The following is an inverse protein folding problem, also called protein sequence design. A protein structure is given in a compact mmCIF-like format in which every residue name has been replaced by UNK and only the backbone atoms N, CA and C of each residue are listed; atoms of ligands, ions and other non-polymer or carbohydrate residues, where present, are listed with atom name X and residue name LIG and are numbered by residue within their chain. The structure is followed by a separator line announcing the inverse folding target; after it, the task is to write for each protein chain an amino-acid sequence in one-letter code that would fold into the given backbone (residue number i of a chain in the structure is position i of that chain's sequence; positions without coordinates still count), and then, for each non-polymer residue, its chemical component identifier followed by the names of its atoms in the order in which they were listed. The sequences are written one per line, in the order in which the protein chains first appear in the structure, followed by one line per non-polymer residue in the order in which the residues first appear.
data_IF_542537509473
#
_entry.id   IF_542537509473
#
_cell.length_a   1.000
_cell.length_b   1.000
_cell.length_c   1.000
_cell.angle_alpha   90.00
_cell.angle_beta   90.00
_cell.angle_gamma   90.00
#
_symmetry.space_group_name_H-M   'P 1'
#
loop_
_entity.id
_entity.type
_entity.pdbx_description
1 polymer ?
#
# COMPACT_ATOMS: atom_id res chain seq x y z
N UNK A 1 -8.99 5.13 21.57
CA UNK A 1 -8.52 5.58 20.20
C UNK A 1 -9.32 4.97 19.24
N UNK A 2 -10.42 6.14 18.62
CA UNK A 2 -10.94 5.42 17.34
C UNK A 2 -10.39 6.06 16.46
N UNK A 3 -10.62 5.34 15.86
CA UNK A 3 -10.24 5.27 14.30
C UNK A 3 -11.77 5.74 13.43
N UNK A 4 -11.68 6.78 12.55
CA UNK A 4 -12.82 7.38 11.41
C UNK A 4 -12.18 6.98 10.51
N UNK A 5 -12.75 6.49 9.95
CA UNK A 5 -12.42 6.60 8.07
C UNK A 5 -13.73 7.16 7.32
N UNK A 6 -13.82 8.31 6.85
CA UNK A 6 -14.65 9.27 6.26
C UNK A 6 -14.51 8.73 4.71
N UNK A 7 -14.89 7.96 4.03
CA UNK A 7 -15.65 7.76 2.89
C UNK A 7 -16.33 9.37 2.55
N UNK A 8 -15.74 10.58 2.22
CA UNK A 8 -16.87 11.18 1.37
C UNK A 8 -17.53 11.11 0.10
N UNK A 9 -18.50 10.80 0.19
CA UNK A 9 -19.22 10.99 -1.32
C UNK A 9 -19.77 12.94 -1.21
N UNK A 10 -19.22 13.56 -2.55
CA UNK A 10 -19.66 14.87 -2.89
C UNK A 10 -21.00 14.83 -2.86
N UNK A 11 -21.19 15.75 -1.81
CA UNK A 11 -22.21 16.52 -1.69
C UNK A 11 -22.42 18.05 -2.16
N UNK A 12 -22.95 18.56 -2.84
CA UNK A 12 -22.71 19.83 -3.52
C UNK A 12 -24.24 20.89 -2.87
N UNK A 13 -24.63 20.75 -2.28
CA UNK A 13 -25.44 21.69 -1.24
C UNK A 13 -25.05 22.25 0.57
N UNK A 14 -23.41 21.69 0.62
CA UNK A 14 -23.28 22.71 1.67
C UNK A 14 -23.88 22.95 2.99
N UNK A 15 -24.40 22.25 3.94
CA UNK A 15 -24.68 22.23 4.80
C UNK A 15 -25.27 20.91 5.71
N UNK A 16 -24.47 20.34 6.50
CA UNK A 16 -24.51 19.37 7.01
C UNK A 16 -24.12 19.42 8.78
N UNK A 17 -24.72 19.69 9.78
CA UNK A 17 -24.43 19.90 11.40
C UNK A 17 -23.77 18.48 12.12
N UNK A 18 -22.60 18.65 12.81
CA UNK A 18 -22.02 17.97 13.48
C UNK A 18 -22.80 17.16 14.76
N UNK A 19 -23.41 16.40 15.30
CA UNK A 19 -23.54 15.74 16.43
C UNK A 19 -22.69 14.50 16.93
N UNK A 20 -21.91 14.71 17.88
CA UNK A 20 -21.25 13.70 18.70
C UNK A 20 -22.05 13.26 19.43
N UNK A 21 -21.58 11.85 19.60
CA UNK A 21 -22.00 10.87 21.07
C UNK A 21 -20.58 10.73 21.85
N UNK A 22 -19.90 11.17 23.31
CA UNK A 22 -19.43 10.69 23.96
C UNK A 22 -19.66 9.48 25.04
N UNK A 23 -19.09 8.30 25.24
CA UNK A 23 -19.70 7.58 26.05
C UNK A 23 -18.15 7.40 26.94
N UNK A 24 -18.30 6.83 28.25
CA UNK A 24 -16.78 6.75 29.45
C UNK A 24 -16.36 5.18 29.21
N UNK A 25 -15.20 5.17 29.28
CA UNK A 25 -14.32 3.80 29.45
C UNK A 25 -14.53 2.68 30.49
N UNK A 26 -15.44 3.25 31.36
CA UNK A 26 -15.27 2.45 32.23
C UNK A 26 -16.82 0.76 31.77
N UNK A 27 -17.11 0.99 30.55
CA UNK A 27 -17.98 -0.43 29.99
C UNK A 27 -17.68 -1.32 29.15
N UNK A 28 -16.14 -1.41 29.01
CA UNK A 28 -15.54 -2.24 28.35
C UNK A 28 -14.62 -3.13 29.24
N UNK A 29 -15.27 -4.24 29.96
CA UNK A 29 -14.60 -4.67 30.69
C UNK A 29 -14.57 -6.76 30.30
N UNK A 30 -13.88 -7.07 29.93
CA UNK A 30 -13.64 -8.33 29.58
C UNK A 30 -13.71 -9.44 30.66
N UNK A 31 -14.88 -10.24 30.59
CA UNK A 31 -14.97 -11.46 32.17
C UNK A 31 -16.20 -11.83 32.21
N UNK A 32 -16.73 -12.74 31.33
CA UNK A 32 -17.91 -14.14 32.18
C UNK A 32 -19.45 -13.78 32.10
N UNK A 33 -20.25 -14.72 32.23
CA UNK A 33 -21.23 -14.80 32.35
C UNK A 33 -22.37 -14.64 30.94
N UNK A 34 -22.98 -15.25 30.01
CA UNK A 34 -23.71 -16.63 30.62
C UNK A 34 -24.94 -15.68 30.55
N UNK A 35 -25.67 -16.11 29.11
CA UNK A 35 -26.96 -16.69 29.09
C UNK A 35 -28.13 -14.90 29.51
N UNK A 36 -28.50 -13.81 28.51
CA UNK A 36 -29.07 -13.53 28.20
C UNK A 36 -29.45 -13.08 27.08
N UNK A 37 -30.45 -13.31 26.80
CA UNK A 37 -30.80 -12.91 24.93
C UNK A 37 -31.28 -11.17 25.14
N UNK A 38 -30.60 -10.46 24.45
CA UNK A 38 -31.30 -8.60 23.99
C UNK A 38 -31.59 -8.61 22.84
N UNK A 39 -32.53 -8.36 22.34
CA UNK A 39 -33.00 -8.39 21.43
C UNK A 39 -32.76 -6.70 21.47
N UNK A 40 -32.13 -6.03 19.80
CA UNK A 40 -31.78 -5.08 19.13
C UNK A 40 -32.91 -4.51 18.38
N UNK A 41 -33.76 -3.55 19.18
CA UNK A 41 -34.91 -2.97 19.16
C UNK A 41 -34.24 -1.74 17.82
N UNK A 42 -34.15 -1.65 16.97
CA UNK A 42 -33.68 -0.69 16.27
C UNK A 42 -34.50 0.20 16.25
N UNK A 43 -34.35 1.28 16.78
CA UNK A 43 -35.06 2.83 16.75
C UNK A 43 -35.15 3.31 15.09
N UNK A 44 -36.44 3.46 14.90
CA UNK A 44 -37.17 4.54 13.46
C UNK A 44 -36.62 5.48 13.69
N UNK A 45 -35.88 6.35 12.48
CA UNK A 45 -36.30 7.50 12.48
C UNK A 45 -37.65 7.47 11.46
N UNK A 46 -38.73 7.88 11.60
CA UNK A 46 -39.94 8.20 10.44
C UNK A 46 -39.33 8.89 9.40
N UNK A 47 -38.84 8.85 8.10
CA UNK A 47 -39.51 9.20 6.75
C UNK A 47 -40.73 9.61 6.50
N UNK A 48 -41.60 10.64 6.33
CA UNK A 48 -42.88 10.56 5.44
C UNK A 48 -42.77 10.21 3.81
N UNK A 49 -43.29 9.58 3.50
CA UNK A 49 -43.66 9.48 1.94
C UNK A 49 -42.85 8.61 0.86
N UNK A 50 -42.77 7.38 0.77
CA UNK A 50 -42.94 6.79 -0.60
C UNK A 50 -43.45 5.57 -0.37
N UNK A 51 -45.01 5.99 -0.94
CA UNK A 51 -45.74 4.36 -1.14
C UNK A 51 -45.26 3.64 -2.06
N UNK A 52 -45.03 2.66 -1.42
CA UNK A 52 -44.83 0.98 -2.29
C UNK A 52 -43.44 0.08 -1.95
N UNK A 53 -42.79 -0.06 -1.25
CA UNK A 53 -42.16 -1.50 -0.90
C UNK A 53 -42.83 -2.22 -0.18
N UNK A 54 -42.79 -3.48 -1.09
CA UNK A 54 -43.33 -4.74 -0.49
C UNK A 54 -42.44 -4.94 0.91
N UNK A 55 -42.78 -5.35 1.83
CA UNK A 55 -41.83 -5.34 3.01
C UNK A 55 -42.48 -6.88 3.68
N UNK A 56 -41.46 -7.68 2.31
CA UNK A 56 -41.35 -9.42 2.83
C UNK A 56 -40.06 -9.42 2.28
N UNK A 57 -39.14 -9.38 3.09
CA UNK A 57 -37.60 -9.86 2.62
C UNK A 57 -37.33 -10.21 4.23
N UNK A 58 -37.48 -11.07 5.06
CA UNK A 58 -37.34 -12.18 6.09
C UNK A 58 -35.85 -12.40 6.00
N UNK A 59 -35.14 -11.53 5.65
CA UNK A 59 -33.59 -11.59 6.34
C UNK A 59 -32.93 -12.70 7.22
N UNK A 60 -33.11 -13.84 7.16
CA UNK A 60 -32.46 -15.20 8.04
C UNK A 60 -31.65 -14.86 8.30
N UNK A 61 -30.96 -14.92 9.68
CA UNK A 61 -29.63 -15.01 10.55
C UNK A 61 -28.45 -15.76 9.64
N UNK A 62 -28.62 -17.24 9.03
CA UNK A 62 -28.95 -17.79 7.77
C UNK A 62 -28.24 -17.30 6.48
N UNK A 63 -28.59 -16.22 5.65
CA UNK A 63 -28.54 -15.44 4.58
C UNK A 63 -27.61 -14.49 4.93
N UNK A 64 -27.09 -14.25 6.21
CA UNK A 64 -25.88 -13.33 6.80
C UNK A 64 -24.90 -14.20 6.36
N UNK A 65 -24.35 -15.47 6.68
CA UNK A 65 -23.40 -16.37 6.92
C UNK A 65 -22.99 -16.64 5.58
N UNK A 66 -24.17 -17.04 4.49
CA UNK A 66 -23.65 -17.23 2.95
C UNK A 66 -23.46 -15.96 2.31
N UNK A 67 -23.76 -14.76 2.52
CA UNK A 67 -23.05 -13.78 1.56
C UNK A 67 -21.37 -13.18 2.50
N UNK A 68 -21.61 -13.78 3.50
CA UNK A 68 -19.86 -13.03 4.42
C UNK A 68 -18.40 -14.16 3.51
N UNK A 69 -17.55 -13.48 2.90
CA UNK A 69 -16.38 -13.77 1.92
C UNK A 69 -16.04 -14.79 3.16
N UNK A 70 -15.70 -16.78 2.19
CA UNK A 70 -15.12 -17.28 3.35
C UNK A 70 -17.07 -18.50 3.74
N UNK A 71 -18.03 -18.00 3.61
CA UNK A 71 -18.83 -18.50 4.31
C UNK A 71 -19.26 -18.55 5.69
N UNK A 72 -18.67 -17.84 6.03
CA UNK A 72 -18.20 -17.89 8.04
C UNK A 72 -17.32 -18.43 8.01
N UNK A 73 -16.26 -19.94 7.74
CA UNK A 73 -15.37 -20.52 8.15
C UNK A 73 -14.30 -19.68 8.00
N UNK A 74 -13.35 -19.54 9.41
CA UNK A 74 -12.59 -18.92 9.83
C UNK A 74 -11.12 -19.26 8.58
N UNK A 75 -10.47 -18.62 8.07
CA UNK A 75 -9.07 -18.88 7.19
C UNK A 75 -8.47 -19.47 7.92
N UNK A 76 -7.88 -20.81 7.49
CA UNK A 76 -6.36 -21.05 7.63
C UNK A 76 -5.22 -20.65 6.34
N UNK A 77 -4.49 -20.77 7.23
CA UNK A 77 -2.79 -20.43 6.27
C UNK A 77 -2.53 -21.84 5.62
N UNK A 78 -2.49 -21.53 4.18
CA UNK A 78 -2.07 -23.10 3.43
C UNK A 78 -0.85 -22.62 2.83
N UNK A 79 0.16 -23.20 2.44
CA UNK A 79 1.16 -23.34 1.63
C UNK A 79 1.22 -21.95 0.49
N UNK A 80 2.50 -21.62 0.47
CA UNK A 80 2.73 -20.28 -1.01
C UNK A 80 3.12 -21.21 -1.89
N UNK A 81 2.72 -21.42 -3.02
CA UNK A 81 2.50 -22.62 -4.22
C UNK A 81 2.36 -21.41 -5.54
N UNK A 82 3.35 -21.35 -6.06
CA UNK A 82 3.50 -20.55 -7.27
C UNK A 82 1.98 -20.39 -8.23
N UNK A 83 1.71 -19.23 -8.59
CA UNK A 83 0.42 -18.65 -9.22
C UNK A 83 0.32 -17.65 -10.13
N UNK A 84 -0.16 -17.40 -10.68
CA UNK A 84 -0.32 -16.02 -12.04
C UNK A 84 -1.93 -15.66 -11.32
N UNK A 85 -1.91 -14.39 -11.00
CA UNK A 85 -2.90 -13.26 -10.94
C UNK A 85 -3.65 -13.46 -12.27
N UNK A 86 -4.91 -13.60 -12.08
CA UNK A 86 -6.21 -12.84 -13.01
C UNK A 86 -6.33 -11.43 -13.27
N UNK A 87 -6.40 -11.09 -12.50
CA UNK A 87 -6.75 -9.24 -12.94
C UNK A 87 -5.62 -8.58 -12.05
N UNK A 88 -4.57 -8.77 -12.63
CA UNK A 88 -3.35 -7.61 -12.36
C UNK A 88 -3.24 -6.63 -13.64
N UNK A 89 -2.51 -5.54 -13.62
CA UNK A 89 -2.11 -4.76 -14.91
C UNK A 89 -2.54 -3.18 -14.31
N UNK A 90 -2.64 -3.12 -13.01
CA UNK A 90 -2.73 -1.09 -12.79
C UNK A 90 -1.44 -0.53 -12.34
N UNK A 91 -1.57 0.32 -12.69
CA UNK A 91 -0.29 1.85 -12.01
C UNK A 91 -0.87 2.29 -10.61
N UNK A 92 -0.38 2.20 -9.94
CA UNK A 92 -0.82 2.52 -8.32
C UNK A 92 0.38 3.46 -7.89
N UNK A 93 -0.36 4.83 -6.95
CA UNK A 93 0.99 5.78 -6.71
C UNK A 93 0.63 5.92 -5.80
N UNK A 94 1.71 6.09 -4.74
CA UNK A 94 1.21 5.94 -3.19
C UNK A 94 2.19 7.11 -2.83
N UNK A 95 1.47 8.60 -2.52
CA UNK A 95 2.24 9.73 -2.07
C UNK A 95 2.14 10.53 -0.67
N UNK A 96 2.28 11.55 -0.39
CA UNK A 96 2.03 12.45 0.75
C UNK A 96 3.07 12.73 1.59
N UNK A 97 2.53 13.48 2.63
CA UNK A 97 3.41 14.11 3.79
C UNK A 97 3.15 12.90 5.16
N UNK A 98 2.58 11.91 5.10
CA UNK A 98 2.26 10.91 6.08
C UNK A 98 2.50 9.75 5.80
N UNK A 99 3.34 8.85 7.25
CA UNK A 99 3.66 7.82 7.50
C UNK A 99 2.97 7.07 6.81
N UNK A 100 3.10 5.84 6.11
CA UNK A 100 2.67 4.47 5.90
C UNK A 100 2.53 4.33 4.41
N UNK A 101 3.55 4.95 3.07
CA UNK A 101 3.26 4.99 1.99
C UNK A 101 4.18 3.56 1.67
N UNK A 102 5.21 3.10 2.01
CA UNK A 102 6.29 1.99 1.67
C UNK A 102 5.45 1.11 2.72
N UNK A 103 5.36 0.96 3.77
CA UNK A 103 4.19 0.29 4.03
C UNK A 103 2.85 -0.46 3.74
N UNK A 104 2.07 0.79 3.18
CA UNK A 104 1.43 0.05 2.10
C UNK A 104 1.28 -0.88 1.30
N UNK A 105 2.34 -0.26 0.58
CA UNK A 105 3.20 -0.68 -1.00
C UNK A 105 3.82 -2.31 -0.78
N UNK A 106 4.57 -2.21 0.72
CA UNK A 106 5.22 -3.59 0.87
C UNK A 106 3.87 -4.62 1.69
N UNK A 107 2.78 -4.31 2.08
CA UNK A 107 1.66 -4.71 2.61
C UNK A 107 1.05 -5.13 1.67
N UNK A 108 1.30 -4.96 0.16
CA UNK A 108 1.04 -4.92 -0.94
C UNK A 108 1.13 -6.18 -1.93
N UNK A 109 2.59 -5.80 -1.74
CA UNK A 109 3.48 -7.04 -2.20
C UNK A 109 2.99 -8.10 -1.32
N UNK A 110 3.38 -8.10 -0.30
CA UNK A 110 3.39 -9.13 0.74
C UNK A 110 1.65 -9.90 0.93
N UNK A 111 0.76 -9.58 0.43
CA UNK A 111 -0.28 -10.21 0.01
C UNK A 111 -0.08 -10.77 -1.02
N UNK A 112 0.17 -9.94 -2.11
CA UNK A 112 0.29 -10.74 -3.78
C UNK A 112 1.38 -12.09 -4.15
N UNK A 113 2.16 -11.93 -2.87
CA UNK A 113 3.56 -13.34 -2.64
C UNK A 113 2.53 -14.18 -1.92
N UNK A 114 1.91 -13.75 -0.55
CA UNK A 114 0.82 -15.07 -0.10
C UNK A 114 0.48 -15.63 -1.00
N UNK A 115 -0.36 -15.06 -2.26
CA UNK A 115 -1.09 -15.28 -3.36
C UNK A 115 0.13 -16.13 -4.09
N UNK A 116 0.91 -16.68 -4.37
CA UNK A 116 2.43 -17.62 -4.97
C UNK A 116 2.69 -16.38 -6.01
N UNK A 117 2.15 -14.90 -6.05
CA UNK A 117 2.22 -14.61 -7.11
C UNK A 117 3.88 -13.50 -6.91
N UNK A 118 4.57 -13.58 -7.96
CA UNK A 118 6.03 -13.03 -8.33
C UNK A 118 6.33 -11.21 -7.84
N UNK A 119 6.37 -11.06 -6.87
CA UNK A 119 6.68 -9.66 -6.42
C UNK A 119 8.09 -8.94 -6.47
N UNK A 120 8.60 -8.24 -6.76
CA UNK A 120 10.09 -7.19 -6.54
C UNK A 120 9.97 -6.03 -5.93
N UNK A 121 10.81 -5.79 -5.44
CA UNK A 121 10.74 -4.18 -4.71
C UNK A 121 12.17 -3.61 -5.51
N UNK A 122 12.15 -2.65 -6.12
CA UNK A 122 13.54 -1.71 -6.64
C UNK A 122 13.20 -0.69 -5.55
N UNK A 123 13.81 -0.05 -4.51
CA UNK A 123 13.80 0.66 -3.68
C UNK A 123 15.27 2.08 -4.25
N UNK A 124 14.43 3.14 -5.03
CA UNK A 124 15.46 4.07 -4.92
C UNK A 124 15.79 5.02 -3.60
N UNK A 125 16.96 5.50 -3.64
CA UNK A 125 17.79 6.11 -2.49
C UNK A 125 16.95 6.06 -0.65
N UNK A 126 17.38 4.68 -0.38
CA UNK A 126 17.13 5.06 1.39
C UNK A 126 17.80 6.11 2.24
N UNK A 127 17.48 7.16 2.32
CA UNK A 127 18.08 7.99 3.01
C UNK A 127 18.47 7.73 4.29
N UNK A 128 19.67 7.70 4.05
CA UNK A 128 20.76 7.65 5.64
C UNK A 128 20.16 8.71 6.47
N UNK A 129 19.48 8.13 7.14
CA UNK A 129 19.68 8.84 8.51
C UNK A 129 20.66 8.13 9.26
N UNK A 130 21.20 8.24 9.62
CA UNK A 130 22.95 8.05 10.45
C UNK A 130 22.06 6.93 11.73
N UNK A 131 21.82 6.06 11.18
CA UNK A 131 20.73 5.18 12.07
C UNK A 131 21.68 3.61 11.99
N UNK A 132 22.76 3.75 12.82
CA UNK A 132 23.87 2.83 13.93
C UNK A 132 23.25 1.22 13.16
N UNK A 133 22.34 0.72 12.65
CA UNK A 133 21.91 -0.29 12.68
C UNK A 133 21.58 -0.71 10.66
N UNK A 134 22.86 -1.62 10.43
CA UNK A 134 22.80 -1.83 9.01
C UNK A 134 21.26 -2.85 8.24
N UNK A 135 20.74 -3.63 9.28
CA UNK A 135 19.48 -4.10 9.31
C UNK A 135 18.22 -3.93 9.06
N UNK A 136 17.28 -3.68 7.93
CA UNK A 136 16.33 -2.92 8.09
C UNK A 136 15.33 -4.57 8.36
N UNK A 137 14.04 -4.14 8.65
CA UNK A 137 13.66 -5.20 9.37
C UNK A 137 12.63 -5.67 8.16
N UNK A 138 12.31 -4.96 6.86
CA UNK A 138 11.83 -5.45 5.99
C UNK A 138 12.96 -6.59 4.83
N UNK A 139 13.72 -6.45 5.05
CA UNK A 139 14.29 -6.98 4.54
C UNK A 139 14.65 -8.79 4.88
N UNK A 140 14.91 -8.56 6.04
CA UNK A 140 15.07 -10.40 6.79
C UNK A 140 13.39 -10.85 6.49
N UNK A 141 12.31 -9.69 6.53
CA UNK A 141 10.81 -10.44 6.04
C UNK A 141 10.60 -10.97 5.01
N UNK A 142 11.44 -9.72 4.41
CA UNK A 142 11.35 -10.42 2.69
C UNK A 142 12.25 -11.16 2.18
N UNK A 143 13.25 -11.70 2.58
CA UNK A 143 14.25 -12.43 2.43
C UNK A 143 13.51 -14.14 3.12
N UNK A 144 12.68 -13.77 4.18
CA UNK A 144 12.17 -15.21 4.40
C UNK A 144 10.33 -15.62 4.12
N UNK A 145 10.21 -14.90 2.86
CA UNK A 145 8.83 -14.80 2.16
C UNK A 145 8.84 -15.22 0.69
N UNK A 146 8.86 -16.42 0.31
CA UNK A 146 8.56 -16.69 -0.55
C UNK A 146 7.94 -16.26 -1.88
N UNK A 147 8.36 -15.95 -3.29
CA UNK A 147 7.50 -15.30 -4.81
C UNK A 147 8.35 -14.01 -4.46
N UNK A 148 8.63 -12.79 -2.81
CA UNK A 148 9.34 -11.51 -3.00
C UNK A 148 10.47 -11.62 -3.03
N UNK A 149 11.04 -10.07 -3.49
CA UNK A 149 12.68 -9.99 -3.81
C UNK A 149 12.64 -8.89 -3.17
N UNK A 150 13.73 -8.11 -2.80
CA UNK A 150 14.45 -6.69 -2.87
C UNK A 150 15.71 -6.52 -3.63
N UNK A 151 15.42 -5.18 -4.41
CA UNK A 151 16.78 -4.54 -4.77
C UNK A 151 17.11 -2.94 -3.80
N UNK A 152 18.35 -2.96 -3.93
CA UNK A 152 18.25 -0.92 -3.01
C UNK A 152 19.54 -0.87 -3.57
N UNK A 153 19.09 0.85 -4.52
CA UNK A 153 20.38 1.52 -5.29
C UNK A 153 20.48 2.40 -4.27
N UNK A 154 21.85 2.35 -3.67
CA UNK A 154 22.42 3.21 -2.82
C UNK A 154 22.49 2.89 -0.98
N UNK A 155 23.15 2.44 -0.39
CA UNK A 155 23.98 2.33 0.37
C UNK A 155 24.71 3.48 0.72
N UNK A 156 24.72 4.09 2.20
CA UNK A 156 25.26 5.08 2.94
C UNK A 156 25.38 6.47 2.84
N UNK A 157 25.31 7.44 3.51
CA UNK A 157 25.29 8.74 4.67
C UNK A 157 24.70 10.06 4.04
N UNK A 158 23.56 10.36 4.54
CA UNK A 158 23.72 11.78 4.23
C UNK A 158 25.25 12.93 5.12
N UNK A 159 25.92 12.72 4.38
CA UNK A 159 27.57 13.50 4.21
C UNK A 159 27.39 14.59 3.41
N UNK A 160 26.38 15.69 3.48
CA UNK A 160 26.55 17.10 2.50
C UNK A 160 28.20 17.72 3.17
N UNK A 161 29.27 17.23 2.30
CA UNK A 161 30.11 17.67 2.49
C UNK A 161 30.39 19.21 1.66
N UNK A 162 30.66 20.45 2.20
CA UNK A 162 30.07 21.56 1.47
C UNK A 162 30.61 22.17 0.15
N UNK A 163 31.05 20.92 -0.48
CA UNK A 163 31.58 21.20 -1.93
C UNK A 163 30.67 20.55 -3.06
N UNK A 164 29.61 20.28 -2.68
CA UNK A 164 28.58 19.60 -3.56
C UNK A 164 29.04 18.04 -4.38
N UNK A 165 29.94 17.66 -4.04
CA UNK A 165 30.20 16.26 -4.25
C UNK A 165 29.15 14.81 -4.39
N UNK A 166 28.73 15.19 -3.39
CA UNK A 166 27.31 13.95 -3.18
C UNK A 166 26.44 14.21 -3.70
N UNK A 167 25.89 15.37 -4.67
CA UNK A 167 24.88 15.05 -5.73
C UNK A 167 24.88 14.81 -6.92
N UNK A 168 26.34 14.65 -7.54
CA UNK A 168 26.84 13.57 -9.05
C UNK A 168 26.54 12.00 -8.41
N UNK A 169 26.78 11.77 -7.24
CA UNK A 169 26.69 10.17 -6.56
C UNK A 169 25.08 9.97 -6.49
N UNK A 170 23.69 10.72 -6.04
CA UNK A 170 22.58 10.24 -5.69
C UNK A 170 21.96 10.42 -7.17
N UNK A 171 22.53 11.46 -8.05
CA UNK A 171 21.90 11.69 -9.58
C UNK A 171 22.15 10.11 -9.98
N UNK A 172 23.57 10.13 -10.11
CA UNK A 172 24.04 8.52 -10.59
C UNK A 172 23.12 7.14 -10.24
N UNK A 173 22.97 7.57 -9.07
CA UNK A 173 22.22 6.20 -8.34
C UNK A 173 20.90 6.31 -9.02
N UNK A 174 20.20 7.52 -9.14
CA UNK A 174 18.83 7.44 -9.28
C UNK A 174 18.86 6.87 -10.79
N UNK A 175 19.25 7.51 -11.72
CA UNK A 175 19.75 6.98 -13.12
C UNK A 175 19.81 5.44 -13.34
N UNK A 176 20.76 4.93 -12.54
CA UNK A 176 20.61 3.38 -12.57
C UNK A 176 19.60 2.55 -12.08
N UNK A 177 18.71 3.31 -11.15
CA UNK A 177 17.45 2.60 -10.33
C UNK A 177 16.43 2.98 -11.67
N UNK A 178 16.48 4.10 -12.64
CA UNK A 178 15.13 4.21 -13.55
C UNK A 178 16.03 3.28 -14.75
N UNK A 179 17.25 2.96 -14.87
CA UNK A 179 17.82 2.09 -16.16
C UNK A 179 17.49 0.54 -15.43
N UNK A 180 17.45 0.22 -13.90
CA UNK A 180 17.05 -1.47 -13.55
C UNK A 180 15.89 -0.98 -13.66
N UNK A 181 14.83 0.04 -13.45
CA UNK A 181 13.27 -0.37 -13.34
C UNK A 181 13.18 -0.38 -14.93
N UNK A 182 13.98 -0.38 -16.04
CA UNK A 182 13.28 -0.36 -17.10
C UNK A 182 13.83 -2.06 -17.56
N UNK A 183 14.87 -2.70 -17.01
CA UNK A 183 15.34 -3.89 -17.49
C UNK A 183 14.30 -5.07 -16.69
N UNK A 184 13.78 -4.09 -15.61
CA UNK A 184 12.70 -5.30 -14.68
C UNK A 184 11.12 -5.28 -16.00
N UNK A 185 11.23 -4.23 -16.30
CA UNK A 185 9.98 -3.83 -17.15
C UNK A 185 10.52 -4.63 -18.77
N UNK A 186 11.26 -4.58 -19.20
CA UNK A 186 11.32 -5.80 -19.98
C UNK A 186 11.50 -7.22 -20.30
N UNK A 187 12.22 -7.62 -18.79
CA UNK A 187 12.05 -8.35 -18.24
C UNK A 187 10.50 -9.34 -18.14
N UNK A 188 9.81 -8.32 -17.07
CA UNK A 188 8.34 -9.04 -17.17
C UNK A 188 7.41 -8.68 -18.87
N UNK A 189 8.18 -8.05 -19.36
CA UNK A 189 8.09 -7.99 -20.90
C UNK A 189 7.72 -9.24 -22.05
N UNK A 190 9.22 -10.25 -21.74
CA UNK A 190 9.53 -10.88 -22.01
C UNK A 190 8.77 -12.12 -21.67
N UNK A 191 8.41 -12.43 -20.56
CA UNK A 191 7.60 -13.20 -19.67
C UNK A 191 6.22 -14.02 -19.71
N UNK A 192 5.80 -15.02 -19.79
CA UNK A 192 3.92 -14.80 -19.96
C UNK A 192 3.45 -14.73 -18.77
N UNK A 193 3.22 -13.28 -18.10
CA UNK A 193 2.77 -13.23 -16.60
C UNK A 193 1.21 -13.68 -16.21
N UNK A 194 0.83 -14.63 -17.07
CA UNK A 194 -0.59 -15.15 -17.27
C UNK A 194 -0.20 -16.80 -16.95
N UNK A 195 1.03 -17.33 -16.30
CA UNK A 195 1.46 -18.21 -16.12
C UNK A 195 2.04 -17.81 -14.75
N UNK A 196 2.25 -19.26 -14.01
CA UNK A 196 3.14 -19.08 -12.80
C UNK A 196 4.40 -18.96 -12.80
N UNK A 197 5.28 -18.24 -12.21
CA UNK A 197 6.87 -17.99 -12.19
C UNK A 197 7.18 -18.49 -11.31
N UNK A 198 8.37 -19.46 -11.00
CA UNK A 198 8.78 -19.96 -10.06
C UNK A 198 9.03 -19.20 -8.85
N UNK A 199 9.04 -19.58 -7.35
CA UNK A 199 8.71 -18.47 -6.44
C UNK A 199 10.15 -17.77 -5.73
N UNK A 200 11.22 -18.87 -6.02
CA UNK A 200 12.67 -18.53 -6.47
C UNK A 200 13.47 -17.90 -7.64
N UNK A 201 12.92 -18.33 -8.48
CA UNK A 201 13.34 -16.89 -9.84
C UNK A 201 14.12 -15.76 -9.19
N UNK A 202 15.06 -15.69 -10.52
CA UNK A 202 15.28 -14.06 -10.01
C UNK A 202 14.41 -13.39 -10.86
N UNK A 203 14.48 -11.95 -10.45
CA UNK A 203 13.28 -11.18 -10.84
C UNK A 203 13.54 -10.71 -12.80
N UNK A 204 14.41 -10.68 -13.37
CA UNK A 204 15.04 -10.87 -14.66
C UNK A 204 13.80 -12.40 -15.58
N UNK A 205 13.69 -13.16 -15.01
CA UNK A 205 12.90 -13.99 -15.38
C UNK A 205 11.32 -13.94 -15.44
N UNK A 206 11.14 -12.27 -14.63
CA UNK A 206 9.72 -12.15 -14.95
C UNK A 206 9.03 -11.87 -13.51
N UNK A 207 7.72 -10.65 -13.43
CA UNK A 207 7.40 -10.31 -12.12
C UNK A 207 6.05 -9.98 -12.23
N UNK A 208 4.86 -10.65 -11.39
CA UNK A 208 3.80 -10.12 -11.56
C UNK A 208 3.38 -8.77 -11.11
N UNK A 209 4.19 -7.99 -9.83
CA UNK A 209 3.99 -7.13 -9.07
C UNK A 209 5.42 -6.45 -9.16
N UNK A 210 5.90 -5.10 -10.25
CA UNK A 210 6.75 -4.60 -9.54
C UNK A 210 6.78 -3.50 -8.45
N UNK A 211 7.14 -3.41 -7.39
CA UNK A 211 7.33 -1.66 -6.57
C UNK A 211 8.61 -0.97 -6.53
N UNK A 212 8.13 0.14 -7.43
CA UNK A 212 9.74 1.11 -7.20
C UNK A 212 8.94 2.19 -6.10
N UNK A 213 9.84 1.85 -5.00
CA UNK A 213 9.60 2.63 -3.82
C UNK A 213 10.75 4.08 -3.29
N UNK A 214 10.01 5.10 -3.13
CA UNK A 214 11.14 6.37 -3.23
C UNK A 214 10.96 6.52 -4.71
N UNK A 215 10.24 5.85 -5.84
CA UNK A 215 10.79 6.42 -7.52
C UNK A 215 9.98 8.41 -7.48
N UNK A 216 9.25 8.22 -6.82
CA UNK A 216 8.54 9.74 -6.86
C UNK A 216 9.35 10.96 -5.78
N UNK A 217 10.05 10.42 -4.80
CA UNK A 217 10.82 11.41 -4.01
C UNK A 217 12.16 11.64 -4.87
N UNK A 218 12.92 10.47 -5.87
CA UNK A 218 13.64 10.86 -7.05
C UNK A 218 13.62 11.61 -7.84
N UNK A 219 12.18 11.82 -8.21
CA UNK A 219 11.71 12.87 -9.51
C UNK A 219 11.47 14.18 -8.54
N UNK A 220 11.17 14.43 -7.30
CA UNK A 220 10.67 15.38 -6.75
C UNK A 220 11.94 16.27 -6.43
N UNK A 221 12.94 15.62 -6.44
CA UNK A 221 14.20 16.31 -6.32
C UNK A 221 14.86 16.49 -7.47
N UNK A 222 14.87 16.13 -8.39
CA UNK A 222 14.88 16.81 -10.11
C UNK A 222 16.21 15.68 -10.27
N UNK A 223 16.36 14.28 -9.55
CA UNK A 223 17.18 13.46 -9.76
C UNK A 223 16.74 12.80 -10.99
N UNK A 224 15.63 12.27 -11.27
CA UNK A 224 15.17 11.98 -12.63
C UNK A 224 14.02 12.66 -13.00
N UNK A 225 13.89 12.94 -14.06
CA UNK A 225 12.72 13.43 -14.77
C UNK A 225 11.78 13.01 -14.54
N UNK A 226 10.26 14.05 -14.57
CA UNK A 226 8.86 13.26 -14.62
C UNK A 226 8.71 12.54 -15.83
N UNK A 227 9.12 13.32 -17.12
CA UNK A 227 9.23 12.34 -18.51
C UNK A 227 9.93 11.05 -18.37
N UNK A 228 10.87 10.86 -17.64
CA UNK A 228 11.51 9.09 -17.40
C UNK A 228 10.38 8.53 -16.41
N UNK A 229 9.37 8.70 -15.67
CA UNK A 229 8.89 8.25 -15.31
C UNK A 229 7.22 8.13 -15.98
N UNK A 230 6.83 8.84 -17.09
CA UNK A 230 5.85 8.34 -18.51
C UNK A 230 6.19 7.64 -18.90
N UNK A 231 8.03 7.64 -19.46
CA UNK A 231 8.52 6.86 -19.86
C UNK A 231 8.61 5.23 -19.50
N UNK A 232 8.91 4.96 -18.47
CA UNK A 232 8.41 3.66 -17.44
C UNK A 232 7.11 3.65 -17.95
N UNK A 233 6.10 4.35 -17.49
CA UNK A 233 5.00 3.98 -17.40
C UNK A 233 4.68 3.07 -18.69
N UNK A 234 4.28 3.94 -20.09
CA UNK A 234 4.43 4.15 -21.47
C UNK A 234 5.51 2.26 -21.44
N UNK A 235 5.89 2.20 -21.09
CA UNK A 235 6.66 1.08 -21.10
C UNK A 235 6.44 -0.75 -20.53
N UNK A 236 5.51 -0.43 -19.42
CA UNK A 236 4.83 -1.39 -18.78
C UNK A 236 3.63 -2.14 -19.53
N UNK A 237 4.04 -3.52 -19.42
CA UNK A 237 3.65 -4.86 -19.92
C UNK A 237 1.88 -4.56 -19.34
N UNK A 238 0.79 -5.00 -20.23
CA UNK A 238 -0.45 -4.72 -19.39
C UNK A 238 -1.29 -5.54 -18.32
N UNK A 239 -0.05 -6.56 -18.30
CA UNK A 239 -0.38 -7.57 -17.28
C UNK A 239 0.14 -7.23 -15.79
N UNK A 240 1.23 -6.72 -15.67
CA UNK A 240 2.12 -6.13 -14.99
C UNK A 240 1.77 -5.36 -13.95
N UNK A 241 1.65 -5.36 -12.30
CA UNK A 241 1.13 -4.41 -11.81
C UNK A 241 2.09 -3.63 -11.18
N UNK A 242 2.10 -2.30 -11.55
CA UNK A 242 2.87 -1.67 -10.99
C UNK A 242 2.77 -0.47 -10.02
N UNK A 243 3.73 -0.33 -8.92
CA UNK A 243 3.38 0.30 -8.08
C UNK A 243 4.36 1.18 -7.41
N UNK A 244 4.47 2.75 -7.40
CA UNK A 244 5.34 3.44 -7.39
C UNK A 244 5.06 4.20 -6.05
N UNK A 245 6.04 4.77 -5.36
CA UNK A 245 5.92 5.12 -3.59
C UNK A 245 6.67 6.54 -3.43
N UNK A 246 6.67 7.60 -2.71
CA UNK A 246 7.30 8.18 -2.20
C UNK A 246 6.91 10.01 -2.10
N UNK A 247 7.49 10.85 -2.19
CA UNK A 247 7.51 12.11 -2.32
C UNK A 247 7.05 12.76 -1.34
N UNK A 248 6.64 14.42 -0.91
CA UNK A 248 5.80 15.18 -0.47
C UNK A 248 4.55 15.61 -1.21
N UNK A 249 5.43 16.13 -2.70
CA UNK A 249 4.53 16.78 -3.22
C UNK A 249 3.46 15.61 -4.49
N UNK A 250 2.61 16.28 -4.60
CA UNK A 250 1.08 15.86 -5.41
C UNK A 250 2.08 15.50 -6.89
N UNK A 251 2.12 14.26 -7.00
CA UNK A 251 2.51 13.58 -8.67
C UNK A 251 1.67 14.35 -9.36
N UNK A 252 1.04 15.63 -9.80
CA UNK A 252 -0.22 15.61 -11.03
C UNK A 252 0.32 15.10 -12.30
N UNK A 253 1.44 14.79 -12.66
CA UNK A 253 1.59 14.52 -13.61
C UNK A 253 1.36 12.93 -14.14
N UNK A 254 1.06 12.35 -13.25
CA UNK A 254 0.80 10.93 -13.03
C UNK A 254 -1.09 10.84 -12.88
N UNK A 255 -1.76 12.02 -13.20
CA UNK A 255 -3.38 11.73 -13.33
C UNK A 255 -4.08 10.80 -14.08
N UNK A 256 -3.16 10.98 -15.35
CA UNK A 256 -3.72 10.32 -16.61
C UNK A 256 -3.54 8.79 -16.71
N UNK A 257 -2.27 9.09 -16.15
CA UNK A 257 -1.47 7.55 -16.36
C UNK A 257 -1.38 6.48 -15.23
N UNK A 258 -2.05 6.46 -13.88
CA UNK A 258 -1.80 6.15 -13.10
C UNK A 258 -3.46 5.12 -12.56
N UNK A 259 -3.64 4.43 -12.23
CA UNK A 259 -5.58 3.79 -12.35
C UNK A 259 -5.72 4.50 -11.12
N UNK A 260 -4.56 4.55 -9.98
CA UNK A 260 -4.98 4.31 -8.46
C UNK A 260 -3.83 5.84 -8.12
N UNK A 261 -4.41 7.21 -7.56
CA UNK A 261 -3.34 7.84 -6.99
C UNK A 261 -4.03 7.80 -5.45
N UNK A 262 -3.20 7.79 -4.38
CA UNK A 262 -3.44 7.52 -2.66
C UNK A 262 -1.99 8.57 -2.04
N UNK A 263 -3.10 9.45 -1.83
CA UNK A 263 -2.36 10.40 -0.65
C UNK A 263 -2.12 10.12 0.79
N UNK A 264 -1.30 9.56 1.49
CA UNK A 264 -1.59 9.28 3.07
C UNK A 264 -0.88 10.61 3.85
N UNK A 265 -1.65 11.06 4.17
CA UNK A 265 -1.86 12.47 5.04
C UNK A 265 -1.42 12.64 5.98
N UNK A 266 -0.67 13.34 6.85
CA UNK A 266 0.19 13.17 7.96
C UNK A 266 -1.52 14.21 9.00
N UNK A 267 -1.90 13.67 9.78
CA UNK A 267 -3.08 13.89 10.67
C UNK A 267 -2.43 14.46 11.97
N UNK A 268 -1.58 13.22 12.55
CA UNK A 268 -0.80 13.56 13.69
C UNK A 268 0.27 12.39 13.58
N UNK A 269 1.58 12.93 14.27
CA UNK A 269 2.25 12.27 14.05
C UNK A 269 3.29 12.37 15.68
N UNK A 270 4.05 11.19 16.04
CA UNK A 270 4.81 11.14 17.50
C UNK A 270 6.07 11.79 16.95
N UNK A 271 6.23 12.17 16.17
CA UNK A 271 7.34 13.18 15.54
C UNK A 271 7.23 14.47 16.48
N UNK A 272 5.99 14.72 16.09
CA UNK A 272 5.20 16.57 16.57
C UNK A 272 5.93 16.48 18.30
N UNK A 273 5.94 15.14 18.88
CA UNK A 273 5.88 15.34 20.50
C UNK A 273 7.18 15.09 20.61
N UNK A 274 7.81 15.01 19.81
CA UNK A 274 9.57 14.78 19.75
C UNK A 274 9.89 13.17 19.99
N UNK A 275 8.68 12.23 19.82
CA UNK A 275 9.40 10.85 20.37
C UNK A 275 10.45 10.50 18.52
N UNK A 276 11.73 9.87 19.09
CA UNK A 276 12.06 9.11 18.31
C UNK A 276 12.18 8.45 16.91
N UNK A 277 12.64 7.75 16.17
CA UNK A 277 11.98 6.55 15.43
C UNK A 277 12.33 5.59 16.24
N UNK A 278 11.44 4.34 15.71
CA UNK A 278 11.92 3.08 17.03
C UNK A 278 11.88 2.05 15.85
N UNK A 279 13.01 0.64 16.36
CA UNK A 279 13.15 -0.08 15.79
C UNK A 279 11.75 -1.33 15.53
N UNK A 280 11.04 -2.04 14.13
CA UNK A 280 10.23 -2.19 14.48
C UNK A 280 8.50 -1.61 13.96
N UNK A 281 9.00 -0.40 14.17
CA UNK A 281 8.23 0.45 13.46
C UNK A 281 8.02 1.46 12.60
N UNK A 282 9.33 2.38 12.69
CA UNK A 282 9.81 3.61 11.92
C UNK A 282 10.91 2.97 10.90
N UNK A 283 11.36 1.74 11.46
CA UNK A 283 12.60 1.30 10.68
C UNK A 283 13.26 0.04 11.23
#
# INVERSE_FOLDING_TARGET
MLVRIDTTGYDPAGQGDRHALELPWEMLGWGGLGEAGVDWGVGGYMCEGVEGWNMSDERTPDGTVENTPGRGERPEADGIEPAAPEEFGLVQVWWGSGKGKTTATLGMGMRAAGHGHRVHVLQFMKGGASSVEPVRGEYNAIAALPGMSYENLGHYGWHGMADGSDEEGHEAQARAGLERAHELLAAASAADLGESIPLDAPPEDGVHMLILDEILYAADRDLISTDDILELLESKPDALELVLSGSHAEPTYLQEAADLITNVRKEKHPIDAGQRARRGTEF
#
